data_IF_193748957560
#
_entry.id   IF_193748957560
#
_cell.length_a   1.000
_cell.length_b   1.000
_cell.length_c   1.000
_cell.angle_alpha   90.00
_cell.angle_beta   90.00
_cell.angle_gamma   90.00
#
_symmetry.space_group_name_H-M   'P 1'
#
loop_
_entity.id
_entity.type
_entity.pdbx_description
1 polymer ?
#
# COMPACT_ATOMS: atom_id res chain seq x y z
N UNK A 1 -2.79 -1.74 -1.70
CA UNK A 1 -1.75 -1.93 -2.67
C UNK A 1 -1.81 -2.22 -3.88
N UNK A 2 -1.68 -2.28 -5.06
CA UNK A 2 -2.27 -2.07 -6.55
C UNK A 2 -0.95 -2.27 -7.63
N UNK A 3 -0.32 -2.54 -8.00
CA UNK A 3 0.43 -2.66 -9.03
C UNK A 3 -0.08 -1.47 -10.62
N UNK A 4 -1.19 -1.88 -10.63
CA UNK A 4 -2.13 -1.08 -11.71
C UNK A 4 -2.51 0.28 -11.62
N UNK A 5 -1.91 0.41 -10.58
CA UNK A 5 -2.40 1.88 -10.13
C UNK A 5 -3.19 2.16 -9.25
N UNK A 6 -2.86 3.44 -8.52
CA UNK A 6 -4.53 3.93 -7.84
C UNK A 6 -5.04 5.29 -7.80
N UNK A 7 -6.11 5.51 -7.68
CA UNK A 7 -6.80 6.90 -7.82
C UNK A 7 -7.64 7.36 -6.34
N UNK A 8 -7.33 7.70 -5.44
CA UNK A 8 -8.08 8.69 -4.90
C UNK A 8 -8.99 9.36 -5.01
N UNK A 9 -10.09 9.47 -5.25
CA UNK A 9 -11.45 10.61 -6.04
C UNK A 9 -11.20 11.33 -5.36
N UNK A 10 -12.13 12.47 -5.68
CA UNK A 10 -12.31 13.78 -5.08
C UNK A 10 -12.85 13.78 -3.70
N UNK A 11 -13.54 13.16 -3.92
CA UNK A 11 -13.95 12.84 -2.07
C UNK A 11 -13.54 11.52 -1.13
N UNK A 12 -12.45 11.14 -1.44
CA UNK A 12 -12.16 10.23 -1.08
C UNK A 12 -11.48 11.14 0.57
N UNK A 13 -11.47 9.71 1.47
CA UNK A 13 -11.32 10.30 2.79
C UNK A 13 -10.89 8.56 3.73
N UNK A 14 -9.64 9.47 4.34
CA UNK A 14 -9.50 8.19 5.43
C UNK A 14 -9.98 8.64 6.42
N UNK A 15 -11.24 7.14 7.35
CA UNK A 15 -11.39 7.79 8.69
C UNK A 15 -10.73 6.61 9.50
N UNK A 16 -9.80 6.07 10.33
CA UNK A 16 -8.95 5.36 10.59
C UNK A 16 -8.00 6.07 11.85
N UNK A 17 -8.35 4.73 12.72
CA UNK A 17 -7.14 5.06 14.11
C UNK A 17 -5.78 4.87 14.15
N UNK A 18 -4.98 4.49 12.81
CA UNK A 18 -4.18 3.92 12.75
C UNK A 18 -2.95 4.71 11.45
N UNK A 19 -1.84 4.16 11.13
CA UNK A 19 -1.39 4.61 10.01
C UNK A 19 -2.04 4.21 8.36
N UNK A 20 -1.37 4.53 7.81
CA UNK A 20 -2.04 4.61 6.20
C UNK A 20 -1.07 4.56 5.01
N UNK A 21 -1.04 3.25 4.35
CA UNK A 21 0.06 2.86 3.54
C UNK A 21 -0.48 2.54 2.14
N UNK A 22 -0.43 3.50 0.75
CA UNK A 22 -0.91 2.69 -0.25
C UNK A 22 0.79 2.82 -1.25
N UNK A 23 0.78 1.43 -2.09
CA UNK A 23 1.60 1.12 -3.19
C UNK A 23 1.23 0.63 -4.31
N UNK A 24 2.10 0.57 -5.61
CA UNK A 24 2.00 0.33 -6.43
C UNK A 24 3.00 -0.82 -6.67
N UNK A 25 3.92 -1.69 -5.61
CA UNK A 25 4.79 -2.63 -5.56
C UNK A 25 3.68 -3.96 -6.06
N UNK A 26 4.71 -4.83 -6.01
CA UNK A 26 4.25 -6.30 -6.40
C UNK A 26 3.50 -6.96 -5.09
N UNK A 27 4.81 -7.12 -3.91
CA UNK A 27 4.75 -7.47 -3.11
C UNK A 27 5.60 -6.69 -2.06
N UNK A 28 5.58 -7.00 -1.09
CA UNK A 28 5.65 -6.32 0.50
C UNK A 28 6.34 -7.03 1.56
N UNK A 29 7.85 -6.91 1.46
CA UNK A 29 8.43 -7.76 2.16
C UNK A 29 8.52 -7.33 3.82
N UNK A 30 8.51 -8.39 4.39
CA UNK A 30 8.31 -8.17 6.02
C UNK A 30 9.28 -9.26 6.96
N UNK A 31 10.02 -9.04 8.01
CA UNK A 31 10.73 -9.60 8.75
C UNK A 31 10.39 -10.88 8.35
N UNK A 32 11.03 -11.58 8.30
CA UNK A 32 10.15 -13.04 8.20
C UNK A 32 9.72 -13.82 6.80
N UNK A 33 9.34 -12.90 6.16
CA UNK A 33 8.61 -13.48 4.80
C UNK A 33 8.09 -12.49 3.68
N UNK A 34 7.97 -12.71 2.12
CA UNK A 34 7.20 -11.63 1.78
C UNK A 34 5.39 -11.82 1.38
N UNK A 35 5.11 -11.06 1.29
CA UNK A 35 3.20 -10.83 0.83
C UNK A 35 2.97 -10.33 -0.62
N UNK A 36 2.83 -10.74 -1.63
CA UNK A 36 3.10 -10.81 -2.82
C UNK A 36 1.72 -11.10 -3.74
N UNK A 37 0.88 -10.25 -4.40
CA UNK A 37 -0.77 -10.25 -4.74
C UNK A 37 -1.01 -11.84 -6.11
N UNK A 38 0.63 -12.19 -6.54
CA UNK A 38 0.15 -13.50 -7.11
C UNK A 38 0.99 -14.59 -6.37
N UNK A 39 1.41 -14.90 -5.03
CA UNK A 39 1.48 -15.86 -4.02
C UNK A 39 0.17 -16.63 -4.14
N UNK A 40 0.13 -18.00 -4.56
CA UNK A 40 -1.37 -18.84 -4.14
C UNK A 40 -1.78 -18.35 -2.75
N UNK A 41 -2.87 -18.83 -2.25
CA UNK A 41 -3.28 -18.37 -0.55
C UNK A 41 -3.39 -20.00 -0.36
N UNK A 42 -2.30 -20.37 0.64
CA UNK A 42 -2.37 -21.77 1.11
C UNK A 42 -2.80 -21.72 2.74
N UNK A 43 -3.53 -22.92 2.94
CA UNK A 43 -4.15 -22.79 4.65
C UNK A 43 -3.46 -22.72 5.21
N UNK A 44 -1.79 -22.48 5.00
CA UNK A 44 -0.80 -22.16 6.33
C UNK A 44 -0.69 -20.65 6.47
N UNK A 45 -0.87 -20.06 5.37
CA UNK A 45 -0.46 -18.23 5.10
C UNK A 45 -0.79 -17.76 6.97
N UNK A 46 0.27 -17.63 7.70
CA UNK A 46 0.03 -17.08 8.71
C UNK A 46 -0.51 -15.79 8.30
N UNK A 47 -1.86 -15.18 9.45
CA UNK A 47 -2.03 -13.86 8.98
C UNK A 47 -1.51 -12.77 9.29
N UNK A 48 -1.08 -11.72 8.72
CA UNK A 48 0.36 -10.77 8.80
C UNK A 48 0.12 -10.04 9.65
N UNK A 49 1.26 -10.10 10.49
CA UNK A 49 1.41 -8.85 11.63
C UNK A 49 2.26 -7.82 11.17
N UNK A 50 1.92 -7.44 10.73
CA UNK A 50 2.11 -6.11 9.69
C UNK A 50 3.46 -5.17 10.85
N UNK A 51 4.14 -5.26 10.01
CA UNK A 51 5.43 -4.01 10.20
C UNK A 51 6.57 -4.43 8.70
N UNK A 52 6.11 -4.10 7.88
CA UNK A 52 7.15 -4.02 6.71
C UNK A 52 8.48 -3.44 6.23
N UNK A 53 9.09 -4.04 6.22
CA UNK A 53 10.90 -3.69 6.06
C UNK A 53 11.02 -3.02 4.37
N UNK A 54 10.41 -3.26 3.43
CA UNK A 54 10.76 -2.88 1.50
C UNK A 54 9.19 -2.89 1.19
N UNK A 55 9.20 -2.43 0.12
CA UNK A 55 8.25 -2.29 -1.33
C UNK A 55 8.87 -2.88 -2.42
N UNK A 56 8.23 -4.21 -3.18
CA UNK A 56 9.15 -4.85 -3.93
C UNK A 56 8.35 -4.30 -5.40
N UNK A 57 8.97 -3.61 -6.43
CA UNK A 57 8.67 -3.32 -7.79
C UNK A 57 8.97 -4.16 -9.03
N UNK A 58 8.31 -4.78 -9.25
CA UNK A 58 8.45 -6.07 -10.44
C UNK A 58 7.99 -5.77 -12.18
N UNK A 59 7.49 -4.56 -12.12
CA UNK A 59 7.36 -3.79 -13.27
C UNK A 59 8.15 -2.83 -14.09
N UNK A 60 7.78 -3.27 -15.12
CA UNK A 60 8.78 -2.41 -16.26
C UNK A 60 7.92 -0.99 -16.23
N UNK A 61 6.70 -0.73 -16.69
CA UNK A 61 6.09 0.34 -16.38
C UNK A 61 5.95 0.87 -15.10
N UNK A 62 5.86 1.90 -14.91
CA UNK A 62 5.51 2.58 -13.22
C UNK A 62 3.97 2.77 -13.54
N UNK A 63 3.20 3.10 -12.99
CA UNK A 63 1.72 3.16 -12.30
C UNK A 63 1.57 4.44 -11.47
N UNK A 64 0.59 5.25 -11.69
CA UNK A 64 1.14 6.22 -11.08
C UNK A 64 -0.17 6.07 -9.93
N UNK A 65 0.07 6.57 -8.35
CA UNK A 65 -1.12 7.02 -7.41
C UNK A 65 -1.18 8.49 -7.64
N UNK A 66 -2.48 8.85 -8.07
CA UNK A 66 -3.23 9.77 -8.42
C UNK A 66 -4.17 10.30 -7.23
N UNK A 67 -3.89 11.30 -6.09
CA UNK A 67 -4.80 12.09 -5.79
C UNK A 67 -5.73 13.16 -6.02
N UNK A 68 -6.63 13.05 -6.24
CA UNK A 68 -7.67 13.96 -6.54
C UNK A 68 -8.35 14.55 -5.13
N UNK A 69 -8.21 14.24 -4.30
CA UNK A 69 -9.11 14.39 -2.87
C UNK A 69 -8.69 16.08 -2.46
N UNK A 70 -9.77 16.87 -2.00
CA UNK A 70 -10.08 17.95 -1.79
C UNK A 70 -9.53 18.30 -0.58
N UNK A 71 -9.50 17.50 0.57
CA UNK A 71 -10.09 17.86 1.90
C UNK A 71 -9.32 16.24 2.72
N UNK A 72 -9.25 15.19 1.98
CA UNK A 72 -9.98 14.28 3.30
C UNK A 72 -8.66 12.87 3.29
N UNK A 73 -7.24 13.01 2.36
CA UNK A 73 -6.31 11.91 2.27
C UNK A 73 -5.50 12.62 3.59
N UNK A 74 -5.78 12.48 4.79
CA UNK A 74 -5.26 12.78 5.69
C UNK A 74 -5.16 12.02 7.17
N UNK A 75 -4.58 11.30 7.81
CA UNK A 75 -4.46 10.76 8.89
C UNK A 75 -4.51 11.50 10.73
N UNK A 76 -4.97 11.34 11.87
CA UNK A 76 -4.57 11.90 12.88
C UNK A 76 -3.60 12.38 13.59
N UNK A 77 -3.25 13.12 13.83
CA UNK A 77 -1.48 13.88 14.18
C UNK A 77 -1.33 12.33 15.02
N UNK A 78 0.60 12.21 14.91
CA UNK A 78 1.17 11.09 15.49
C UNK A 78 0.57 9.74 14.44
N UNK A 79 0.51 9.79 13.14
CA UNK A 79 -0.18 8.69 12.31
C UNK A 79 0.64 8.85 10.94
N UNK A 80 1.26 8.38 10.33
CA UNK A 80 1.44 8.36 8.93
C UNK A 80 0.99 7.79 7.72
N UNK A 81 0.98 8.55 6.66
CA UNK A 81 0.44 8.36 5.66
C UNK A 81 1.35 8.03 4.38
N UNK A 82 1.43 6.89 3.57
CA UNK A 82 2.96 6.93 3.08
C UNK A 82 1.99 6.75 1.73
N UNK A 83 2.18 7.24 0.13
CA UNK A 83 2.06 6.81 -1.09
C UNK A 83 3.25 6.86 -1.85
N UNK A 84 3.53 5.52 -1.88
CA UNK A 84 4.45 5.02 -2.67
C UNK A 84 4.73 4.42 -3.99
N UNK A 85 5.41 4.84 -5.40
CA UNK A 85 5.60 4.11 -6.61
C UNK A 85 6.55 3.66 -6.75
N UNK A 86 6.84 3.29 -8.31
CA UNK A 86 8.56 3.03 -8.43
C UNK A 86 8.65 4.11 -8.85
N UNK A 87 10.18 4.55 -9.38
CA UNK A 87 11.00 5.67 -10.15
C UNK A 87 10.66 5.47 -11.66
#
# INVERSE_FOLDING_TARGET
MNPNGILFGQDARLDIGGSFVATTANAIAFPGGEFSLNSPVLPGNQLLSVNPSAFLFNQIATQPIINQSTSGLEVRDGRSLLLGTSK
#
